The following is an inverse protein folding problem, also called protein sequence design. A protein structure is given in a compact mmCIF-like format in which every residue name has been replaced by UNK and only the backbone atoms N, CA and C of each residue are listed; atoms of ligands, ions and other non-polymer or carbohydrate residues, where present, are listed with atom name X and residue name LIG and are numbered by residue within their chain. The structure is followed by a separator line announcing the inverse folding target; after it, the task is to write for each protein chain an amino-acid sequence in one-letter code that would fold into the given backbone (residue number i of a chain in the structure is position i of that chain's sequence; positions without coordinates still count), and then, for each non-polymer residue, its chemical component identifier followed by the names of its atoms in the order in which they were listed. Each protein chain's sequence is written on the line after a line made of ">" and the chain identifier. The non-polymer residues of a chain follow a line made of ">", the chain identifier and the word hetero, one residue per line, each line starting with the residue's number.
data_IF_591067796854
#
_entry.id   IF_591067796854
#
_cell.length_a   1.000
_cell.length_b   1.000
_cell.length_c   1.000
_cell.angle_alpha   90.00
_cell.angle_beta   90.00
_cell.angle_gamma   90.00
#
_symmetry.space_group_name_H-M   'P 1'
#
loop_
_entity.id
_entity.type
_entity.pdbx_description
1 polymer ?
#
# COMPACT_ATOMS: atom_id res chain seq x y z
N UNK A 1 32.57 -14.18 -24.88
CA UNK A 1 30.74 -14.27 -24.97
C UNK A 1 29.83 -14.10 -23.57
N UNK A 2 29.29 -13.73 -23.16
CA UNK A 2 28.87 -13.94 -22.22
C UNK A 2 28.30 -15.00 -21.30
N UNK A 3 27.89 -15.40 -20.66
CA UNK A 3 27.94 -17.20 -20.21
C UNK A 3 25.97 -16.39 -19.95
N UNK A 4 25.32 -17.47 -20.64
CA UNK A 4 23.54 -17.81 -20.86
C UNK A 4 22.82 -17.53 -19.29
N UNK A 5 22.20 -16.07 -19.01
CA UNK A 5 21.60 -16.16 -18.37
C UNK A 5 20.67 -17.46 -17.51
N UNK A 6 20.68 -17.36 -16.00
CA UNK A 6 20.03 -18.50 -15.75
C UNK A 6 19.25 -18.34 -14.11
N UNK A 7 18.15 -18.90 -14.05
CA UNK A 7 17.56 -18.44 -12.84
C UNK A 7 17.39 -19.80 -11.77
N UNK A 8 17.70 -19.48 -10.80
CA UNK A 8 17.38 -20.90 -9.39
C UNK A 8 16.04 -20.65 -9.10
N UNK A 9 15.35 -19.70 -8.86
CA UNK A 9 14.02 -19.66 -8.75
C UNK A 9 13.13 -18.58 -9.67
N UNK A 10 11.91 -19.04 -9.56
CA UNK A 10 10.48 -18.16 -10.29
C UNK A 10 10.88 -16.46 -9.69
N UNK A 11 11.19 -16.02 -10.56
CA UNK A 11 10.64 -14.32 -10.28
C UNK A 11 8.87 -13.69 -10.79
N UNK A 12 8.48 -12.96 -9.53
CA UNK A 12 7.32 -12.50 -10.00
C UNK A 12 6.82 -12.11 -8.58
N UNK A 13 5.86 -11.63 -8.34
CA UNK A 13 4.93 -10.65 -6.97
C UNK A 13 4.41 -11.73 -5.95
N UNK A 14 4.02 -13.21 -6.68
CA UNK A 14 3.91 -14.14 -5.75
C UNK A 14 4.90 -14.73 -5.19
N UNK A 15 6.07 -15.02 -5.34
CA UNK A 15 7.00 -15.97 -5.46
C UNK A 15 8.25 -15.55 -4.17
N UNK A 16 8.51 -16.61 -3.49
CA UNK A 16 10.15 -16.65 -2.97
C UNK A 16 11.48 -16.13 -3.71
N UNK A 17 11.43 -15.32 -4.12
CA UNK A 17 12.28 -14.96 -5.04
C UNK A 17 14.46 -15.03 -4.81
N UNK A 18 14.95 -15.56 -5.15
CA UNK A 18 16.53 -15.60 -4.76
C UNK A 18 17.27 -14.19 -5.14
N UNK A 19 17.83 -13.58 -4.04
CA UNK A 19 18.38 -12.68 -4.37
C UNK A 19 19.49 -11.98 -5.46
N UNK A 20 20.81 -13.11 -5.78
CA UNK A 20 21.12 -13.03 -6.94
C UNK A 20 20.58 -12.98 -8.38
N UNK A 21 19.34 -14.03 -8.52
CA UNK A 21 18.25 -13.99 -9.71
C UNK A 21 18.20 -12.47 -9.66
N UNK A 22 17.43 -12.22 -8.61
CA UNK A 22 16.99 -10.67 -9.00
C UNK A 22 17.53 -9.55 -9.24
N UNK A 23 19.24 -9.73 -8.38
CA UNK A 23 19.77 -8.60 -8.73
C UNK A 23 20.63 -9.09 -10.37
N UNK A 24 20.63 -9.49 -10.91
CA UNK A 24 21.27 -10.27 -12.24
C UNK A 24 20.13 -9.80 -13.33
N UNK A 25 18.76 -10.39 -12.71
CA UNK A 25 17.57 -10.09 -13.68
C UNK A 25 17.33 -8.05 -13.91
N UNK A 26 17.87 -7.57 -12.30
CA UNK A 26 17.54 -6.09 -12.67
C UNK A 26 18.92 -5.50 -13.59
N UNK A 27 19.74 -5.94 -13.76
CA UNK A 27 21.00 -5.47 -14.38
C UNK A 27 20.59 -6.11 -16.28
N UNK A 28 20.22 -7.35 -16.46
CA UNK A 28 19.99 -7.63 -17.46
C UNK A 28 18.48 -6.71 -18.10
N UNK A 29 17.44 -6.70 -17.28
CA UNK A 29 16.76 -5.51 -18.06
C UNK A 29 16.90 -4.41 -17.92
N UNK A 30 18.47 -3.84 -17.52
CA UNK A 30 18.37 -2.22 -17.86
C UNK A 30 19.00 -2.21 -18.75
N UNK A 31 19.95 -3.88 -19.17
CA UNK A 31 20.87 -3.16 -20.37
C UNK A 31 20.48 -3.51 -21.61
N UNK A 32 18.87 -4.22 -21.88
CA UNK A 32 18.11 -4.05 -22.60
C UNK A 32 16.97 -2.27 -22.68
N UNK A 33 17.20 -1.68 -21.43
CA UNK A 33 16.28 -0.40 -21.36
C UNK A 33 15.05 -0.42 -21.07
N UNK A 34 14.12 -1.85 -20.31
CA UNK A 34 13.40 -2.20 -19.42
C UNK A 34 13.24 -1.64 -18.28
N UNK A 35 14.61 -1.41 -17.59
CA UNK A 35 15.04 -0.69 -16.33
C UNK A 35 15.62 0.28 -16.23
N UNK A 36 15.30 1.48 -15.27
CA UNK A 36 16.14 2.44 -15.53
C UNK A 36 17.46 2.09 -14.06
N UNK A 37 18.68 2.59 -14.06
CA UNK A 37 19.60 2.33 -13.17
C UNK A 37 19.26 3.24 -11.95
N UNK A 38 19.53 3.08 -10.78
CA UNK A 38 19.60 4.16 -9.63
C UNK A 38 21.57 4.91 -9.98
N UNK A 39 20.98 5.69 -9.67
CA UNK A 39 22.58 6.65 -9.32
C UNK A 39 23.49 5.52 -8.24
N UNK A 40 22.42 5.02 -7.43
CA UNK A 40 23.58 4.11 -6.28
C UNK A 40 23.41 2.96 -6.46
N UNK A 41 23.24 2.41 -8.28
CA UNK A 41 23.15 0.95 -8.69
C UNK A 41 21.81 0.11 -8.10
N UNK A 42 21.92 -0.97 -8.78
CA UNK A 42 20.92 -2.09 -8.13
C UNK A 42 21.31 -3.00 -6.73
N UNK A 43 20.62 -3.23 -5.59
CA UNK A 43 20.37 -3.99 -4.73
C UNK A 43 19.70 -5.30 -5.64
N UNK A 44 20.01 -6.01 -4.19
CA UNK A 44 19.48 -7.69 -4.70
C UNK A 44 18.37 -8.09 -4.18
N UNK A 45 17.67 -7.09 -3.42
CA UNK A 45 16.22 -7.55 -2.81
C UNK A 45 15.37 -7.37 -4.20
N UNK A 46 14.27 -8.23 -4.24
CA UNK A 46 13.07 -8.04 -5.05
C UNK A 46 12.08 -6.96 -4.85
N UNK A 47 11.83 -6.00 -6.05
CA UNK A 47 10.86 -4.77 -5.53
C UNK A 47 9.95 -4.66 -6.78
N UNK A 48 9.38 -3.57 -6.64
CA UNK A 48 8.01 -3.40 -7.74
C UNK A 48 8.53 -3.03 -9.26
N UNK A 49 9.73 -2.11 -9.10
CA UNK A 49 10.30 -1.72 -10.39
C UNK A 49 10.96 -3.17 -11.15
N UNK A 50 11.16 -3.80 -10.59
CA UNK A 50 11.78 -5.34 -11.43
C UNK A 50 10.70 -5.73 -11.87
N UNK A 51 9.78 -6.26 -11.17
CA UNK A 51 8.50 -6.77 -11.42
C UNK A 51 7.82 -6.00 -12.98
N UNK A 52 7.97 -4.76 -12.77
CA UNK A 52 7.74 -4.04 -14.05
C UNK A 52 8.08 -3.49 -15.00
N UNK A 53 9.42 -4.31 -14.80
CA UNK A 53 10.56 -4.11 -16.03
C UNK A 53 10.16 -6.08 -16.69
N UNK A 54 10.06 -6.82 -15.86
CA UNK A 54 9.74 -8.06 -16.49
C UNK A 54 8.65 -7.77 -17.25
N UNK A 55 7.30 -7.22 -16.88
CA UNK A 55 6.26 -6.74 -17.49
C UNK A 55 6.19 -6.02 -19.04
N UNK A 56 7.18 -4.84 -18.51
CA UNK A 56 7.76 -4.22 -19.72
C UNK A 56 8.22 -5.35 -21.02
N UNK A 57 8.88 -5.61 -20.65
CA UNK A 57 10.00 -6.96 -21.90
C UNK A 57 8.97 -7.73 -22.00
N UNK A 58 8.30 -8.71 -21.23
CA UNK A 58 7.39 -9.14 -21.75
C UNK A 58 6.88 -8.61 -22.92
N UNK A 59 5.64 -7.48 -22.61
CA UNK A 59 5.40 -6.69 -23.60
C UNK A 59 5.96 -6.36 -25.10
N UNK A 60 7.22 -6.12 -25.14
CA UNK A 60 7.87 -5.67 -26.16
C UNK A 60 8.20 -7.23 -26.87
N UNK A 61 8.50 -8.39 -26.24
CA UNK A 61 8.70 -9.24 -26.84
C UNK A 61 7.58 -10.17 -27.59
N UNK A 62 6.10 -9.54 -26.78
CA UNK A 62 5.28 -10.62 -27.40
C UNK A 62 4.59 -11.47 -26.59
N UNK A 63 5.42 -11.42 -25.24
CA UNK A 63 5.06 -12.56 -24.42
C UNK A 63 4.14 -12.54 -23.88
N UNK A 64 3.06 -13.07 -22.97
CA UNK A 64 2.08 -12.96 -21.64
C UNK A 64 2.50 -12.08 -20.85
N UNK A 65 2.09 -10.81 -20.60
CA UNK A 65 2.20 -9.92 -19.51
C UNK A 65 1.88 -10.15 -18.07
N UNK A 66 2.34 -11.24 -17.64
CA UNK A 66 1.98 -11.64 -16.29
C UNK A 66 3.30 -11.07 -15.59
N UNK A 67 4.11 -10.84 -15.51
CA UNK A 67 5.11 -10.12 -14.45
C UNK A 67 6.03 -11.64 -13.85
N UNK A 68 5.89 -12.90 -15.06
CA UNK A 68 6.23 -13.91 -13.81
C UNK A 68 7.43 -13.87 -14.99
N UNK A 69 9.06 -14.76 -14.51
CA UNK A 69 10.38 -15.56 -15.14
C UNK A 69 10.34 -16.87 -14.18
N UNK A 70 9.35 -17.72 -14.71
CA UNK A 70 10.26 -18.67 -14.82
C UNK A 70 11.72 -19.13 -14.88
N UNK A 71 12.62 -19.90 -14.21
CA UNK A 71 13.46 -21.18 -14.23
C UNK A 71 12.77 -21.88 -16.08
N UNK A 72 13.47 -21.65 -17.15
CA UNK A 72 13.70 -22.91 -18.34
C UNK A 72 12.11 -22.03 -18.71
N UNK A 73 11.91 -20.76 -18.52
CA UNK A 73 10.55 -19.89 -18.97
C UNK A 73 10.59 -19.82 -20.41
N UNK A 74 9.39 -19.15 -21.13
CA UNK A 74 9.64 -18.67 -22.38
C UNK A 74 10.01 -17.00 -21.85
N UNK A 75 9.93 -16.75 -20.99
CA UNK A 75 10.27 -14.86 -20.78
C UNK A 75 12.39 -15.16 -20.55
N UNK A 76 12.34 -16.62 -19.46
CA UNK A 76 14.20 -16.54 -19.67
C UNK A 76 14.90 -16.82 -21.14
N UNK A 77 13.76 -18.01 -21.48
CA UNK A 77 14.67 -18.02 -22.77
C UNK A 77 14.70 -17.17 -24.19
N UNK A 78 13.25 -16.10 -24.06
CA UNK A 78 13.48 -14.42 -24.71
C UNK A 78 14.40 -13.96 -24.24
N UNK A 79 15.06 -13.71 -22.67
CA UNK A 79 15.84 -12.50 -22.16
C UNK A 79 16.93 -12.79 -22.48
N UNK A 80 17.38 -14.02 -22.49
CA UNK A 80 18.87 -14.76 -23.15
C UNK A 80 19.00 -14.77 -24.67
N UNK A 81 18.09 -14.48 -25.45
CA UNK A 81 18.09 -14.00 -27.04
C UNK A 81 18.50 -12.66 -27.27
N UNK A 82 17.70 -11.92 -26.39
CA UNK A 82 17.52 -10.38 -26.52
C UNK A 82 19.10 -9.94 -26.40
N UNK A 83 19.79 -10.81 -24.82
CA UNK A 83 20.79 -10.59 -24.78
C UNK A 83 21.99 -11.03 -25.86
N UNK A 84 21.62 -11.80 -26.03
CA UNK A 84 23.00 -12.15 -27.68
C UNK A 84 22.59 -10.99 -28.77
N UNK A 85 21.52 -10.56 -29.19
CA UNK A 85 21.50 -9.48 -30.30
C UNK A 85 21.85 -8.07 -29.73
N UNK A 86 21.46 -8.16 -28.27
CA UNK A 86 22.31 -6.71 -28.01
C UNK A 86 22.98 -6.79 -26.87
N UNK A 87 25.15 -7.67 -27.50
CA UNK A 87 25.50 -7.65 -26.96
C UNK A 87 26.05 -6.39 -26.25
N UNK A 88 25.90 -5.97 -25.14
CA UNK A 88 25.31 -4.68 -24.34
C UNK A 88 26.86 -3.38 -25.13
N UNK A 89 26.30 -2.66 -25.26
CA UNK A 89 26.59 -1.60 -26.12
C UNK A 89 27.53 -0.81 -25.24
N UNK A 90 28.41 -0.91 -24.99
CA UNK A 90 29.39 -0.55 -23.51
C UNK A 90 28.87 1.29 -23.33
N UNK A 91 28.54 1.04 -21.89
CA UNK A 91 27.59 2.22 -21.71
C UNK A 91 28.23 3.47 -22.11
N UNK A 92 27.54 4.44 -22.85
CA UNK A 92 27.59 5.64 -22.80
C UNK A 92 28.41 6.50 -21.99
N UNK A 93 29.42 6.98 -21.68
CA UNK A 93 30.60 7.32 -20.83
C UNK A 93 29.23 8.35 -20.27
N UNK A 94 29.70 8.57 -18.74
CA UNK A 94 28.69 9.16 -17.91
C UNK A 94 29.49 10.41 -17.37
N UNK A 95 29.79 11.53 -18.41
CA UNK A 95 30.62 12.36 -18.86
C UNK A 95 30.53 12.94 -20.09
N UNK A 96 29.03 13.59 -20.90
CA UNK A 96 29.05 14.31 -21.20
C UNK A 96 28.30 15.28 -20.55
N UNK A 97 29.16 16.38 -19.99
CA UNK A 97 28.98 17.37 -19.37
C UNK A 97 27.95 18.48 -20.67
N UNK A 98 27.01 19.12 -20.61
CA UNK A 98 26.50 20.40 -21.23
C UNK A 98 27.03 21.32 -21.08
N UNK A 99 28.30 21.55 -21.43
CA UNK A 99 28.46 23.16 -21.78
C UNK A 99 27.66 23.84 -22.43
N UNK A 100 26.67 25.12 -22.27
CA UNK A 100 25.91 25.54 -22.48
C UNK A 100 26.31 26.66 -23.35
N UNK A 101 27.20 26.82 -24.11
CA UNK A 101 28.57 27.99 -24.44
C UNK A 101 28.63 27.60 -26.05
N UNK A 102 28.31 26.21 -26.52
CA UNK A 102 28.80 26.22 -28.05
C UNK A 102 27.41 26.54 -29.35
N UNK A 103 26.86 27.49 -28.82
CA UNK A 103 25.78 27.62 -30.23
C UNK A 103 26.12 29.19 -30.86
N UNK A 104 27.35 29.86 -31.00
CA UNK A 104 27.53 30.34 -32.29
C UNK A 104 29.00 29.75 -33.01
N UNK A 105 28.69 29.75 -34.52
CA UNK A 105 29.61 29.43 -35.53
C UNK A 105 28.31 28.51 -36.41
N UNK A 106 27.78 28.90 -37.31
CA UNK A 106 27.28 28.09 -38.15
C UNK A 106 27.58 29.11 -39.62
N UNK A 107 28.57 28.52 -40.51
CA UNK A 107 28.90 29.56 -41.38
C UNK A 107 27.64 29.72 -42.57
N UNK A 108 28.03 30.90 -43.07
CA UNK A 108 26.47 32.18 -44.12
C UNK A 108 26.79 30.57 -45.51
N UNK A 109 25.77 30.55 -45.89
CA UNK A 109 24.87 30.47 -47.15
C UNK A 109 24.01 31.82 -47.52
N UNK A 110 24.17 32.21 -48.68
CA UNK A 110 23.12 33.47 -48.92
C UNK A 110 22.23 33.20 -49.75
N UNK A 111 21.24 34.02 -49.26
CA UNK A 111 19.94 34.87 -50.60
C UNK A 111 18.72 33.92 -50.82
N UNK A 112 17.77 34.29 -50.01
CA UNK A 112 16.39 34.13 -50.67
C UNK A 112 15.36 35.81 -49.59
N UNK A 113 14.97 36.55 -50.35
CA UNK A 113 13.95 37.27 -49.94
C UNK A 113 12.81 37.01 -49.83
N UNK A 114 11.81 37.67 -48.79
CA UNK A 114 10.62 38.02 -48.79
C UNK A 114 10.25 38.37 -47.52
N UNK A 115 9.78 39.94 -46.87
CA UNK A 115 9.32 40.56 -47.24
C UNK A 115 8.11 40.67 -46.42
N UNK A 116 7.52 41.77 -45.57
CA UNK A 116 6.55 42.01 -44.82
C UNK A 116 5.73 41.25 -44.07
N UNK A 117 5.65 40.88 -42.70
CA UNK A 117 4.79 42.10 -41.97
C UNK A 117 5.24 42.68 -40.75
N UNK A 118 4.60 43.98 -40.44
CA UNK A 118 5.04 44.54 -39.22
C UNK A 118 3.71 45.01 -38.79
N UNK A 119 3.07 44.29 -37.27
CA UNK A 119 2.45 45.12 -36.45
C UNK A 119 2.47 44.48 -35.10
N UNK A 120 2.84 46.12 -34.41
CA UNK A 120 1.96 46.45 -33.39
C UNK A 120 1.75 45.82 -31.95
N UNK A 121 2.42 45.56 -31.08
CA UNK A 121 2.12 45.35 -29.74
C UNK A 121 1.33 46.63 -28.98
N UNK A 122 0.67 46.18 -27.92
CA UNK A 122 -0.26 47.63 -27.50
C UNK A 122 0.45 47.08 -26.18
N UNK A 123 1.10 48.58 -25.72
CA UNK A 123 2.06 48.65 -24.28
C UNK A 123 0.20 49.14 -23.27
N UNK A 124 0.21 48.27 -21.93
CA UNK A 124 -0.33 47.95 -21.48
C UNK A 124 -0.15 48.36 -19.96
N UNK A 125 -0.43 49.95 -19.37
CA UNK A 125 0.16 50.86 -18.41
C UNK A 125 -0.59 50.62 -16.95
N UNK A 126 -0.35 51.32 -15.65
CA UNK A 126 -0.90 51.34 -14.82
C UNK A 126 -0.68 50.51 -13.15
N UNK A 127 0.27 51.08 -12.67
CA UNK A 127 0.38 50.68 -11.33
C UNK A 127 -0.84 51.33 -10.61
N UNK A 128 -1.24 51.01 -9.18
CA UNK A 128 -1.88 51.45 -8.28
C UNK A 128 -1.44 50.67 -7.02
N UNK A 129 -1.58 51.54 -6.23
CA UNK A 129 -0.87 51.24 -4.29
C UNK A 129 -1.89 50.89 -3.52
N UNK A 130 -0.73 50.42 -2.70
CA UNK A 130 -1.12 49.77 -1.19
C UNK A 130 -2.52 50.12 -0.12
N UNK A 131 -3.08 49.47 0.49
CA UNK A 131 -4.18 50.13 0.98
C UNK A 131 -4.06 49.60 2.79
N UNK A 132 -3.89 50.13 3.76
CA UNK A 132 -3.64 49.69 4.95
C UNK A 132 -4.88 50.51 5.93
N UNK A 133 -5.04 49.70 7.06
CA UNK A 133 -5.53 50.61 8.16
C UNK A 133 -6.99 50.11 8.56
N UNK A 134 -7.59 49.09 9.18
CA UNK A 134 -8.26 49.22 10.44
C UNK A 134 -9.98 49.60 10.13
N UNK A 135 -10.82 48.52 10.41
CA UNK A 135 -12.16 49.20 11.17
C UNK A 135 -12.98 47.94 11.40
N UNK A 136 -13.22 47.87 13.20
CA UNK A 136 -14.48 47.08 13.30
C UNK A 136 -16.09 48.30 13.76
N UNK A 137 -16.54 48.25 14.48
CA UNK A 137 -17.73 46.55 14.34
C UNK A 137 -19.01 47.23 14.00
N UNK A 138 -20.25 46.66 14.70
CA UNK A 138 -20.63 45.66 15.38
C UNK A 138 -21.72 44.79 15.20
N UNK A 139 -22.53 44.71 16.90
CA UNK A 139 -23.23 42.94 16.81
C UNK A 139 -24.60 43.54 15.83
N UNK A 140 -25.38 42.36 15.56
CA UNK A 140 -26.56 42.07 15.84
C UNK A 140 -27.85 42.72 15.18
N UNK A 141 -28.16 41.57 14.66
CA UNK A 141 -29.92 42.08 14.40
C UNK A 141 -30.54 40.62 13.52
N UNK A 142 -31.07 40.19 14.14
CA UNK A 142 -31.69 39.27 13.83
C UNK A 142 -33.02 39.38 12.88
N UNK A 143 -32.94 39.00 11.43
CA UNK A 143 -34.62 38.59 10.28
C UNK A 143 -34.49 37.14 10.18
N UNK A 144 -35.59 36.41 10.63
CA UNK A 144 -36.13 35.84 9.75
C UNK A 144 -36.69 36.09 8.35
N UNK A 145 -36.04 35.24 7.17
CA UNK A 145 -37.07 34.72 6.11
C UNK A 145 -37.51 33.86 5.63
N UNK A 146 -38.52 33.03 5.33
CA UNK A 146 -38.40 32.11 4.43
C UNK A 146 -38.05 31.71 3.01
N UNK A 147 -38.36 30.93 2.16
CA UNK A 147 -38.03 30.45 0.90
C UNK A 147 -38.57 30.79 -0.35
N UNK A 148 -37.42 31.84 -1.35
CA UNK A 148 -38.38 31.98 -3.05
C UNK A 148 -37.67 30.77 -3.11
N UNK A 149 -38.74 29.66 -3.58
CA UNK A 149 -38.05 28.59 -4.81
C UNK A 149 -38.50 29.54 -6.48
N UNK A 150 -37.43 29.26 -7.13
CA UNK A 150 -36.62 30.15 -8.47
C UNK A 150 -36.84 28.52 -8.90
N UNK A 151 -38.09 28.33 -9.94
CA UNK A 151 -38.50 27.50 -10.81
C UNK A 151 -37.67 27.46 -12.19
N UNK A 152 -36.71 26.68 -12.70
CA UNK A 152 -36.06 26.79 -13.70
C UNK A 152 -36.93 25.39 -15.19
N UNK A 153 -36.89 25.99 -15.97
CA UNK A 153 -37.78 25.19 -16.77
C UNK A 153 -36.75 24.46 -17.47
N UNK A 154 -37.40 22.92 -18.25
CA UNK A 154 -36.18 22.35 -18.89
C UNK A 154 -36.07 22.75 -20.50
N UNK A 155 -35.18 22.18 -20.99
CA UNK A 155 -34.44 22.66 -22.15
C UNK A 155 -34.59 21.62 -22.82
N UNK A 156 -35.96 21.69 -23.60
CA UNK A 156 -35.90 20.39 -24.73
C UNK A 156 -35.82 20.76 -26.24
N UNK A 157 -34.33 20.45 -26.57
CA UNK A 157 -33.65 20.93 -27.84
C UNK A 157 -33.81 19.16 -28.41
N UNK A 158 -35.10 19.01 -29.36
CA UNK A 158 -35.39 18.03 -30.61
C UNK A 158 -34.47 18.40 -31.64
N UNK A 159 -33.62 17.91 -32.25
CA UNK A 159 -33.00 18.16 -33.34
C UNK A 159 -32.69 16.69 -33.95
N UNK A 160 -33.56 15.80 -35.04
CA UNK A 160 -33.08 14.51 -35.21
C UNK A 160 -33.07 14.01 -36.74
N UNK A 161 -32.60 13.08 -37.56
CA UNK A 161 -32.44 12.52 -38.86
C UNK A 161 -30.50 13.47 -40.14
N UNK A 162 -30.53 12.91 -40.66
CA UNK A 162 -30.59 11.80 -41.28
C UNK A 162 -29.08 11.84 -42.49
N UNK A 163 -28.46 10.70 -43.25
CA UNK A 163 -28.83 9.61 -43.88
C UNK A 163 -27.83 8.78 -43.85
N UNK A 164 -27.71 7.46 -44.55
CA UNK A 164 -26.90 6.35 -45.55
C UNK A 164 -25.21 6.41 -44.76
N UNK A 165 -24.69 4.81 -45.12
CA UNK A 165 -25.36 4.10 -45.94
C UNK A 165 -24.14 3.05 -45.70
N UNK A 166 -23.93 1.86 -45.92
CA UNK A 166 -23.32 0.41 -45.91
C UNK A 166 -22.31 0.12 -46.73
N UNK A 167 -21.40 -0.34 -45.94
CA UNK A 167 -20.26 -1.54 -46.82
C UNK A 167 -19.64 -2.36 -45.76
N UNK A 168 -20.22 -3.35 -45.49
CA UNK A 168 -19.94 -4.79 -46.20
C UNK A 168 -18.17 -5.19 -46.07
N UNK A 169 -17.90 -6.64 -46.50
CA UNK A 169 -17.05 -7.55 -46.06
C UNK A 169 -16.60 -7.61 -44.73
N UNK A 170 -16.05 -8.57 -44.09
CA UNK A 170 -16.72 -10.25 -45.07
C UNK A 170 -16.62 -11.06 -44.01
N UNK A 171 -17.36 -12.42 -43.90
CA UNK A 171 -17.69 -13.59 -43.46
C UNK A 171 -17.10 -14.81 -44.19
N UNK A 172 -16.15 -15.61 -43.51
CA UNK A 172 -15.74 -16.80 -44.41
C UNK A 172 -14.78 -17.26 -42.99
N UNK A 173 -14.33 -18.02 -42.51
CA UNK A 173 -15.38 -19.39 -42.22
C UNK A 173 -14.87 -20.68 -42.12
N UNK A 174 -14.47 -21.23 -40.65
CA UNK A 174 -13.97 -22.55 -40.46
C UNK A 174 -14.31 -23.23 -39.09
N UNK A 175 -15.42 -23.68 -39.41
CA UNK A 175 -16.14 -24.64 -38.16
C UNK A 175 -15.34 -26.08 -38.55
N UNK A 176 -14.46 -26.87 -38.13
CA UNK A 176 -14.57 -28.52 -38.36
C UNK A 176 -12.66 -29.24 -37.74
N UNK A 177 -13.37 -28.82 -35.70
CA UNK A 177 -12.27 -29.81 -34.95
C UNK A 177 -13.03 -29.81 -33.32
N UNK A 178 -13.66 -30.56 -32.98
CA UNK A 178 -13.77 -32.07 -33.39
C UNK A 178 -13.01 -32.93 -32.11
N UNK A 179 -14.05 -32.76 -31.04
CA UNK A 179 -13.60 -34.28 -29.97
C UNK A 179 -12.39 -34.66 -29.80
N UNK A 180 -11.83 -34.05 -28.75
CA UNK A 180 -10.84 -34.87 -28.08
C UNK A 180 -11.20 -34.22 -26.60
N UNK A 181 -10.33 -34.85 -25.68
CA UNK A 181 -10.48 -34.81 -24.23
C UNK A 181 -11.54 -34.42 -22.97
N UNK A 182 -13.27 -34.71 -23.35
CA UNK A 182 -13.72 -35.40 -22.15
C UNK A 182 -12.82 -36.45 -21.10
N UNK A 183 -11.99 -36.14 -20.09
CA UNK A 183 -11.54 -37.25 -19.30
C UNK A 183 -10.66 -36.14 -18.22
N UNK A 184 -11.71 -35.50 -17.76
CA UNK A 184 -10.90 -34.75 -16.29
C UNK A 184 -12.28 -35.50 -15.30
N UNK A 185 -11.58 -36.55 -14.47
CA UNK A 185 -12.02 -36.65 -13.45
C UNK A 185 -12.80 -35.64 -12.33
N UNK A 186 -13.89 -36.08 -12.24
CA UNK A 186 -14.61 -35.73 -11.15
C UNK A 186 -13.78 -36.55 -9.62
N UNK A 187 -12.86 -35.91 -9.15
CA UNK A 187 -12.10 -36.35 -7.57
C UNK A 187 -13.35 -35.66 -6.72
N UNK A 188 -13.98 -36.57 -5.92
CA UNK A 188 -15.23 -35.97 -5.26
C UNK A 188 -14.35 -35.68 -3.74
N UNK A 189 -14.87 -34.41 -3.58
CA UNK A 189 -14.42 -33.73 -2.13
C UNK A 189 -14.64 -34.84 -1.07
N UNK A 190 -14.42 -35.65 -1.14
CA UNK A 190 -14.91 -36.81 0.68
C UNK A 190 -13.74 -37.57 0.94
N UNK A 191 -12.62 -37.75 0.00
CA UNK A 191 -11.55 -38.81 0.50
C UNK A 191 -10.60 -37.60 1.13
N UNK A 192 -10.05 -36.38 1.07
CA UNK A 192 -9.58 -35.30 1.67
C UNK A 192 -9.89 -34.88 2.99
N UNK A 193 -11.14 -36.33 3.62
CA UNK A 193 -11.25 -35.93 5.12
C UNK A 193 -10.84 -37.29 5.78
N UNK A 194 -10.63 -38.40 5.01
CA UNK A 194 -10.15 -39.24 5.72
C UNK A 194 -8.54 -39.80 5.77
N UNK A 195 -7.78 -38.75 5.48
CA UNK A 195 -5.96 -39.00 5.04
C UNK A 195 -5.77 -37.87 6.91
N UNK A 196 -6.66 -37.13 7.22
CA UNK A 196 -5.84 -36.68 8.26
C UNK A 196 -6.11 -37.28 10.07
N UNK A 197 -6.94 -38.53 10.21
CA UNK A 197 -6.97 -38.92 11.29
C UNK A 197 -6.38 -40.41 11.50
N UNK A 198 -5.26 -40.76 10.48
CA UNK A 198 -4.84 -41.84 10.67
C UNK A 198 -3.34 -41.68 11.10
N UNK A 199 -2.59 -40.31 11.87
CA UNK A 199 -1.27 -40.23 12.37
C UNK A 199 -1.38 -39.94 13.92
N UNK A 200 -2.41 -39.81 14.48
CA UNK A 200 -2.21 -39.98 15.84
C UNK A 200 -1.44 -40.65 16.92
N UNK A 201 -1.30 -42.17 16.10
CA UNK A 201 -0.47 -43.32 17.34
C UNK A 201 0.95 -43.57 16.90
N UNK A 202 1.43 -43.92 18.14
CA UNK A 202 2.81 -44.48 18.33
C UNK A 202 3.65 -43.55 18.17
N UNK A 203 3.89 -42.28 19.30
CA UNK A 203 5.04 -42.02 19.53
C UNK A 203 5.82 -43.15 19.96
N UNK A 204 6.86 -43.51 20.02
CA UNK A 204 7.74 -44.94 20.96
C UNK A 204 7.80 -43.60 22.36
N UNK A 205 6.84 -44.26 23.54
CA UNK A 205 7.54 -44.67 24.63
C UNK A 205 8.67 -44.69 25.78
N UNK A 206 10.18 -44.37 24.93
CA UNK A 206 10.81 -44.63 25.74
C UNK A 206 11.01 -44.83 27.18
N UNK A 207 10.89 -46.27 28.04
CA UNK A 207 10.81 -45.60 29.38
C UNK A 207 12.02 -44.67 29.89
N UNK A 208 11.74 -43.98 31.08
CA UNK A 208 13.07 -42.71 31.61
C UNK A 208 14.28 -44.14 31.52
N UNK A 209 15.56 -43.86 31.91
CA UNK A 209 16.44 -44.40 32.39
C UNK A 209 16.13 -44.43 33.95
N UNK A 210 16.58 -46.05 34.39
CA UNK A 210 16.34 -46.36 35.67
C UNK A 210 17.13 -45.58 36.49
N UNK A 211 16.63 -44.99 37.27
CA UNK A 211 17.51 -43.92 37.82
C UNK A 211 17.08 -42.01 37.97
N UNK A 212 16.09 -41.68 37.15
CA UNK A 212 15.49 -40.45 36.74
C UNK A 212 14.27 -40.55 37.52
N UNK A 213 14.41 -39.93 38.84
CA UNK A 213 13.42 -39.18 39.93
C UNK A 213 13.51 -37.93 39.21
N UNK A 214 12.19 -37.21 39.10
CA UNK A 214 11.99 -35.99 38.33
C UNK A 214 12.34 -35.27 39.49
N UNK A 215 12.64 -34.16 39.84
CA UNK A 215 13.06 -33.12 40.93
C UNK A 215 11.17 -32.53 41.57
N UNK A 216 11.62 -32.83 42.64
CA UNK A 216 10.37 -32.49 43.75
C UNK A 216 10.35 -30.83 43.39
N UNK A 217 10.27 -30.18 42.56
CA UNK A 217 9.87 -28.82 42.68
C UNK A 217 8.86 -28.16 43.00
N UNK A 218 8.71 -28.08 44.37
CA UNK A 218 7.56 -27.21 44.74
C UNK A 218 7.29 -25.85 44.35
N UNK A 219 6.61 -25.63 43.05
CA UNK A 219 7.12 -24.76 42.11
C UNK A 219 6.10 -23.40 43.27
N UNK A 220 6.66 -22.52 43.32
CA UNK A 220 5.83 -21.08 44.03
C UNK A 220 4.63 -21.14 43.46
N UNK A 221 3.30 -20.95 44.03
CA UNK A 221 1.76 -21.05 43.84
C UNK A 221 2.07 -20.08 42.65
N UNK A 222 1.52 -20.63 41.49
CA UNK A 222 0.76 -19.66 40.26
C UNK A 222 0.40 -18.20 40.95
N UNK A 223 1.06 -17.21 40.89
CA UNK A 223 0.05 -15.95 41.02
C UNK A 223 -0.84 -15.98 40.06
N UNK A 224 -2.37 -15.73 41.00
CA UNK A 224 -3.31 -15.15 39.88
C UNK A 224 -3.19 -14.41 39.29
N UNK A 225 -3.63 -14.53 37.99
CA UNK A 225 -3.84 -12.40 37.27
C UNK A 225 -4.80 -12.24 37.59
N UNK A 226 -4.17 -10.90 37.92
CA UNK A 226 -4.61 -9.82 38.49
C UNK A 226 -5.94 -9.58 37.27
N UNK A 227 -7.22 -9.69 38.02
CA UNK A 227 -8.54 -9.66 37.30
C UNK A 227 -9.18 -8.40 37.37
N UNK A 228 -8.21 -6.98 37.72
CA UNK A 228 -8.83 -6.24 37.80
C UNK A 228 -9.12 -5.40 36.70
N UNK A 229 -10.15 -5.11 36.64
CA UNK A 229 -10.96 -4.13 35.35
C UNK A 229 -10.35 -3.30 34.81
N UNK A 230 -9.59 -3.30 33.79
CA UNK A 230 -8.93 -2.19 32.95
C UNK A 230 -10.03 -1.25 32.69
N UNK A 231 -10.22 -0.21 33.33
CA UNK A 231 -10.67 1.30 32.86
C UNK A 231 -10.81 1.88 31.41
N UNK A 232 -11.38 2.23 30.39
CA UNK A 232 -10.99 2.92 29.82
C UNK A 232 -11.05 4.45 29.42
N UNK A 233 -10.46 4.90 29.35
CA UNK A 233 -10.39 6.30 29.63
C UNK A 233 -11.71 6.98 28.73
N UNK A 234 -12.29 8.15 28.89
CA UNK A 234 -13.18 9.16 28.44
C UNK A 234 -12.84 9.86 27.18
N UNK A 235 -13.04 9.28 25.56
CA UNK A 235 -12.82 10.05 24.70
C UNK A 235 -12.86 11.14 24.24
N UNK A 236 -13.85 11.88 24.63
CA UNK A 236 -14.19 12.92 24.51
C UNK A 236 -13.20 14.19 25.14
N UNK A 237 -12.24 13.63 25.53
CA UNK A 237 -10.99 14.48 26.25
C UNK A 237 -10.04 14.49 25.73
N UNK A 238 -8.89 15.20 24.56
CA UNK A 238 -7.60 14.97 24.42
C UNK A 238 -6.99 13.91 24.87
N UNK A 239 -6.25 13.16 24.23
CA UNK A 239 -5.75 11.91 24.65
C UNK A 239 -4.26 13.00 24.86
N UNK A 240 -4.52 12.47 26.34
CA UNK A 240 -3.36 13.27 27.69
C UNK A 240 -1.66 13.18 27.03
N UNK A 241 -1.03 14.14 26.53
CA UNK A 241 -0.01 14.31 26.64
C UNK A 241 1.39 13.06 28.19
N UNK A 242 0.91 11.78 27.80
CA UNK A 242 2.00 11.21 29.21
C UNK A 242 3.68 11.50 28.77
N UNK A 243 4.43 11.70 29.55
CA UNK A 243 5.55 11.61 29.49
C UNK A 243 6.33 10.15 29.55
N UNK A 244 5.37 9.20 29.82
CA UNK A 244 5.92 8.10 29.96
C UNK A 244 5.34 7.18 28.32
N UNK A 245 6.15 6.17 27.81
CA UNK A 245 5.39 5.79 26.57
C UNK A 245 4.38 4.13 27.15
N UNK A 246 2.79 4.99 26.63
CA UNK A 246 1.85 4.08 27.20
C UNK A 246 0.94 3.96 25.68
N UNK A 247 0.22 2.25 26.53
CA UNK A 247 -0.60 1.58 25.54
C UNK A 247 -2.49 2.25 26.03
N UNK A 248 -3.16 2.69 25.02
CA UNK A 248 -4.21 3.36 25.39
C UNK A 248 -5.31 2.26 24.64
N UNK A 249 -6.39 2.14 25.41
CA UNK A 249 -7.54 1.32 24.58
C UNK A 249 -8.19 2.26 23.96
N UNK A 250 -8.66 2.94 23.43
CA UNK A 250 -10.20 3.79 22.41
C UNK A 250 -11.01 2.80 22.26
N UNK A 251 -12.21 3.09 22.86
CA UNK A 251 -13.66 2.45 22.07
C UNK A 251 -13.46 3.34 20.43
N UNK A 252 -14.19 2.52 19.64
CA UNK A 252 -14.29 3.57 18.34
C UNK A 252 -15.76 4.51 18.38
N UNK A 253 -14.71 6.27 17.75
CA UNK A 253 -15.59 6.92 17.68
C UNK A 253 -16.91 6.97 17.66
N UNK A 254 -17.93 7.41 17.92
CA UNK A 254 -19.36 7.32 17.63
C UNK A 254 -19.96 7.56 16.38
N UNK A 255 -21.06 7.15 16.03
CA UNK A 255 -22.14 7.74 14.28
C UNK A 255 -21.74 8.60 13.53
N UNK A 256 -21.66 9.38 14.02
CA UNK A 256 -20.91 11.29 13.20
C UNK A 256 -19.90 10.89 11.80
N UNK A 257 -19.35 9.11 11.74
CA UNK A 257 -18.43 9.39 10.57
C UNK A 257 -18.66 8.41 8.79
N UNK A 258 -20.00 8.17 9.37
CA UNK A 258 -20.88 7.52 8.16
C UNK A 258 -20.59 7.76 6.50
N UNK A 259 -19.55 9.55 6.48
CA UNK A 259 -19.77 9.95 4.82
C UNK A 259 -18.59 10.72 4.61
N UNK A 260 -17.80 10.13 4.48
CA UNK A 260 -16.53 10.22 4.23
C UNK A 260 -15.32 9.25 3.68
N UNK A 261 -15.14 9.47 2.03
CA UNK A 261 -14.29 8.87 2.02
C UNK A 261 -14.33 8.41 0.42
N UNK A 262 -13.10 8.82 -0.06
CA UNK A 262 -12.59 8.82 -1.73
C UNK A 262 -11.99 7.64 -2.07
N UNK A 263 -12.40 6.44 -2.43
CA UNK A 263 -11.59 5.08 -2.10
C UNK A 263 -10.00 5.09 -3.30
N UNK A 264 -9.18 4.87 -2.94
CA UNK A 264 -8.39 4.49 -3.27
C UNK A 264 -7.79 2.87 -3.36
N UNK A 265 -8.32 2.26 -4.91
CA UNK A 265 -8.55 0.97 -4.99
C UNK A 265 -6.84 0.18 -4.47
N UNK A 266 -5.75 1.03 -4.71
CA UNK A 266 -4.83 -0.45 -4.76
C UNK A 266 -3.68 -0.25 -3.19
N UNK A 267 -4.45 -0.48 -2.39
CA UNK A 267 -3.97 -1.24 -1.14
C UNK A 267 -4.50 -2.42 -1.06
N UNK A 268 -3.42 -3.67 -0.68
CA UNK A 268 -3.92 -4.75 -0.09
C UNK A 268 -4.60 -5.03 1.14
N UNK A 269 -5.55 -5.38 1.00
CA UNK A 269 -6.92 -5.66 2.42
C UNK A 269 -8.62 -5.53 2.13
N UNK A 270 -8.96 -5.96 2.82
CA UNK A 270 -10.32 -6.23 3.13
C UNK A 270 -11.03 -4.66 3.08
N UNK A 271 -11.59 -4.50 2.07
CA UNK A 271 -12.51 -3.32 1.61
C UNK A 271 -13.28 -2.88 2.98
N UNK A 272 -13.51 -3.51 3.68
CA UNK A 272 -14.14 -2.52 5.32
C UNK A 272 -12.74 -2.25 6.36
N UNK A 273 -12.51 -2.71 5.98
CA UNK A 273 -10.55 -2.26 7.11
C UNK A 273 -10.12 -1.42 6.78
N UNK A 274 -9.60 -0.97 5.32
CA UNK A 274 -9.02 0.29 4.55
C UNK A 274 -10.51 1.43 4.80
N UNK A 275 -11.69 1.17 4.67
CA UNK A 275 -12.76 2.39 5.13
C UNK A 275 -12.89 3.13 6.68
N UNK A 276 -12.25 1.63 7.25
CA UNK A 276 -12.68 1.41 8.73
C UNK A 276 -10.88 2.64 9.15
N UNK A 277 -9.71 2.36 8.80
CA UNK A 277 -8.55 3.08 8.73
C UNK A 277 -8.52 4.40 8.51
N UNK A 278 -9.62 4.68 6.97
CA UNK A 278 -9.91 6.19 6.38
C UNK A 278 -10.67 6.78 7.56
N UNK A 279 -11.50 6.51 8.03
CA UNK A 279 -12.31 6.85 9.32
C UNK A 279 -11.30 7.35 10.23
N UNK A 280 -11.07 6.47 10.58
CA UNK A 280 -10.01 6.51 12.31
C UNK A 280 -8.79 7.46 11.78
N UNK A 281 -8.44 7.92 10.70
CA UNK A 281 -7.42 8.85 10.03
C UNK A 281 -8.26 9.82 10.09
N UNK A 282 -9.52 10.42 9.18
CA UNK A 282 -10.33 11.27 9.25
C UNK A 282 -10.45 12.04 10.68
N UNK A 283 -10.98 11.19 11.35
CA UNK A 283 -10.88 11.57 12.88
C UNK A 283 -9.79 12.27 13.73
N UNK A 284 -8.67 11.78 13.46
CA UNK A 284 -7.48 11.89 14.60
C UNK A 284 -7.09 13.22 13.50
N UNK A 285 -7.07 13.41 12.64
CA UNK A 285 -6.76 14.92 11.96
C UNK A 285 -8.04 16.15 12.23
N UNK A 286 -9.01 15.58 12.21
CA UNK A 286 -10.03 16.39 12.99
C UNK A 286 -10.37 16.90 14.33
N UNK A 287 -9.24 15.67 15.14
CA UNK A 287 -9.51 16.45 16.81
C UNK A 287 -8.23 16.50 16.96
N UNK A 288 -7.13 16.38 16.23
CA UNK A 288 -5.76 16.80 16.59
C UNK A 288 -4.89 17.54 15.53
N UNK A 289 -5.38 18.56 15.15
CA UNK A 289 -5.04 19.61 13.68
C UNK A 289 -3.59 19.81 13.54
N UNK A 290 -2.81 19.80 15.04
CA UNK A 290 -1.43 20.35 14.69
C UNK A 290 -0.69 18.55 14.92
N UNK A 291 -1.24 17.34 14.18
CA UNK A 291 -0.86 16.61 14.25
C UNK A 291 0.08 15.94 13.02
N UNK A 292 1.23 15.54 12.50
CA UNK A 292 1.69 14.89 11.45
C UNK A 292 1.27 14.09 11.15
N UNK A 293 0.89 13.70 9.91
CA UNK A 293 0.36 12.65 9.61
C UNK A 293 1.78 11.75 8.77
N UNK A 294 2.54 10.74 9.73
CA UNK A 294 3.95 10.54 9.09
C UNK A 294 3.66 8.99 8.21
N UNK A 295 2.76 7.93 8.26
CA UNK A 295 2.54 6.49 7.75
C UNK A 295 1.77 5.95 7.63
N UNK A 296 1.14 5.17 7.07
CA UNK A 296 -0.17 4.45 6.70
C UNK A 296 -1.60 5.37 6.52
N UNK A 297 -2.46 4.72 5.85
CA UNK A 297 -3.35 5.81 5.38
C UNK A 297 -3.21 6.31 4.24
N UNK A 298 -4.36 7.04 3.61
CA UNK A 298 -4.16 8.04 2.59
C UNK A 298 -3.64 9.55 2.39
N UNK A 299 -2.47 9.86 1.95
CA UNK A 299 -1.83 11.23 1.77
C UNK A 299 -2.73 11.94 1.09
N UNK A 300 -3.73 12.53 2.03
CA UNK A 300 -4.41 13.96 1.56
C UNK A 300 -4.14 14.69 1.01
N UNK A 301 -2.65 15.23 1.20
CA UNK A 301 -1.70 16.20 1.13
C UNK A 301 -1.23 16.36 -0.68
N UNK A 302 -0.81 14.57 -0.80
CA UNK A 302 -0.35 14.06 -1.90
C UNK A 302 -1.45 13.38 -3.20
N UNK A 303 -2.78 12.75 -2.44
CA UNK A 303 -3.76 12.31 -3.13
C UNK A 303 -3.73 10.72 -2.91
N UNK A 304 -2.40 10.24 -2.08
CA UNK A 304 -1.54 9.10 -2.18
C UNK A 304 -1.83 8.37 -1.39
N UNK A 305 -0.72 7.01 -1.10
CA UNK A 305 -0.55 6.21 -0.27
C UNK A 305 0.00 6.72 0.34
N UNK A 306 0.47 6.66 2.19
CA UNK A 306 1.43 6.68 2.75
C UNK A 306 1.82 5.13 3.10
N UNK A 307 3.51 5.06 3.12
CA UNK A 307 4.27 3.66 3.72
C UNK A 307 3.49 3.32 5.19
N UNK A 308 2.98 2.09 4.81
CA UNK A 308 3.16 1.50 6.42
C UNK A 308 4.12 1.79 6.94
N UNK A 309 4.25 1.88 8.57
CA UNK A 309 5.94 1.88 9.28
C UNK A 309 5.51 0.31 9.60
N UNK A 310 6.45 -0.22 9.06
CA UNK A 310 7.14 -1.70 9.55
C UNK A 310 8.37 -1.69 10.89
N UNK A 311 7.34 -2.19 12.05
CA UNK A 311 8.21 -2.42 12.94
C UNK A 311 9.15 -3.92 13.13
N UNK A 312 10.83 -3.55 12.59
CA UNK A 312 11.16 -5.26 13.02
C UNK A 312 11.02 -5.71 14.46
N UNK A 313 10.76 -7.28 14.43
CA UNK A 313 11.07 -7.85 15.66
C UNK A 313 12.48 -7.86 16.07
N UNK A 314 12.37 -8.26 17.66
CA UNK A 314 13.91 -8.03 18.26
C UNK A 314 14.70 -9.25 17.45
N UNK A 315 13.84 -10.35 17.23
CA UNK A 315 14.86 -11.57 16.13
C UNK A 315 15.78 -10.74 15.17
N UNK A 316 15.44 -9.82 14.63
CA UNK A 316 16.22 -9.29 13.46
C UNK A 316 17.51 -8.38 14.15
N UNK A 317 17.24 -7.89 14.79
CA UNK A 317 18.41 -7.66 16.23
C UNK A 317 19.80 -8.80 16.19
N UNK A 318 19.00 -9.74 16.39
CA UNK A 318 19.63 -10.79 16.74
C UNK A 318 20.22 -11.74 15.45
N UNK A 319 20.20 -11.52 13.99
CA UNK A 319 20.32 -12.18 12.95
C UNK A 319 19.74 -13.10 12.91
N UNK A 320 18.02 -13.07 12.64
CA UNK A 320 16.83 -13.77 12.45
C UNK A 320 15.98 -13.34 11.20
N UNK A 321 15.46 -13.89 11.10
CA UNK A 321 14.87 -13.22 9.56
C UNK A 321 14.01 -11.73 9.10
N UNK A 322 13.46 -11.83 10.89
CA UNK A 322 12.96 -10.48 10.87
C UNK A 322 11.54 -10.22 10.19
N UNK A 323 11.04 -11.08 9.58
CA UNK A 323 9.57 -11.38 8.72
C UNK A 323 8.93 -12.42 9.78
N UNK A 324 9.52 -12.87 10.06
CA UNK A 324 8.64 -13.27 12.03
C UNK A 324 8.54 -12.83 12.96
N UNK A 325 7.56 -12.19 13.11
CA UNK A 325 6.77 -11.20 14.56
C UNK A 325 7.08 -10.23 14.12
N UNK A 326 7.88 -9.54 12.84
CA UNK A 326 7.50 -8.12 12.70
C UNK A 326 6.13 -7.63 12.33
N UNK A 327 5.56 -5.94 12.52
CA UNK A 327 4.29 -5.62 12.77
C UNK A 327 4.38 -4.33 11.84
N UNK A 328 3.29 -4.25 10.95
CA UNK A 328 3.06 -3.59 10.77
C UNK A 328 2.15 -2.05 11.43
N UNK A 329 2.44 -0.56 11.22
CA UNK A 329 1.29 0.20 11.78
C UNK A 329 0.46 0.44 10.80
N UNK A 330 -0.99 0.47 11.73
CA UNK A 330 -2.02 0.90 10.67
C UNK A 330 -1.97 2.15 10.42
N UNK A 331 -1.52 3.19 11.17
CA UNK A 331 -1.42 4.98 11.32
C UNK A 331 -0.48 5.04 12.23
N UNK A 332 0.06 6.43 11.89
CA UNK A 332 1.61 6.82 12.43
C UNK A 332 1.34 8.37 12.19
N UNK A 333 1.31 9.08 13.66
CA UNK A 333 0.94 10.23 13.67
C UNK A 333 2.50 10.74 14.00
N UNK A 334 2.34 12.34 14.54
CA UNK A 334 3.94 12.82 14.98
C UNK A 334 2.98 13.83 15.35
N UNK A 335 3.40 14.23 16.98
CA UNK A 335 2.94 15.20 18.44
C UNK A 335 3.59 16.88 17.59
N UNK A 336 3.26 17.69 17.81
CA UNK A 336 3.86 18.94 17.96
C UNK A 336 5.01 18.81 19.28
N UNK A 337 4.65 18.12 19.54
CA UNK A 337 5.79 18.19 20.53
C UNK A 337 7.18 16.86 20.65
N UNK A 338 7.13 15.98 19.00
CA UNK A 338 7.62 15.37 18.42
C UNK A 338 7.86 13.97 19.08
N UNK A 339 6.52 13.58 19.90
CA UNK A 339 6.45 12.13 20.16
C UNK A 339 5.05 11.47 19.11
N UNK A 340 5.82 9.98 18.78
CA UNK A 340 5.15 9.16 17.70
C UNK A 340 3.65 8.59 18.52
N UNK A 341 2.75 8.51 17.86
CA UNK A 341 1.60 8.50 17.71
C UNK A 341 1.04 7.19 16.90
N UNK A 342 1.89 5.68 17.39
CA UNK A 342 1.14 4.72 16.53
C UNK A 342 -0.52 4.12 16.96
N UNK A 343 -1.17 4.40 15.57
CA UNK A 343 -2.85 3.44 15.87
C UNK A 343 -2.64 1.87 15.40
N UNK A 344 -3.19 1.32 16.18
CA UNK A 344 -3.59 -0.36 15.39
C UNK A 344 -4.57 -0.70 15.76
N UNK A 345 -5.56 -0.92 14.61
CA UNK A 345 -6.74 -1.74 14.84
C UNK A 345 -6.94 -2.86 14.88
N UNK A 346 -7.40 -3.35 16.50
CA UNK A 346 -7.41 -4.60 16.96
C UNK A 346 -8.05 -5.28 16.64
N UNK A 347 -8.35 -6.95 17.04
CA UNK A 347 -9.32 -7.48 17.63
C UNK A 347 -9.03 -7.77 18.80
N UNK A 348 -10.38 -8.10 19.34
CA UNK A 348 -11.10 -8.18 20.97
C UNK A 348 -11.84 -9.87 20.79
N UNK A 349 -11.95 -10.15 21.83
CA UNK A 349 -12.56 -11.29 22.69
C UNK A 349 -13.66 -11.19 22.43
N UNK A 350 -15.05 -11.69 21.21
CA UNK A 350 -16.51 -11.72 20.85
C UNK A 350 -16.71 -11.91 22.43
N UNK A 351 -15.99 -12.85 23.37
CA UNK A 351 -17.00 -13.00 24.58
C UNK A 351 -16.49 -12.45 25.46
N UNK A 352 -15.77 -11.33 25.72
CA UNK A 352 -14.83 -10.67 26.91
C UNK A 352 -15.09 -9.27 26.56
N UNK A 353 -14.97 -8.70 25.34
CA UNK A 353 -14.81 -7.81 24.96
C UNK A 353 -13.67 -6.99 24.90
N UNK A 354 -12.07 -7.81 25.36
CA UNK A 354 -11.05 -7.48 25.81
C UNK A 354 -9.72 -7.80 24.70
N UNK A 355 -9.15 -6.93 23.94
CA UNK A 355 -8.01 -6.87 23.22
C UNK A 355 -7.00 -8.43 24.17
N UNK A 356 -7.02 -8.73 23.02
CA UNK A 356 -6.31 -9.97 22.85
C UNK A 356 -4.90 -9.97 23.16
N UNK A 357 -4.15 -11.30 24.07
CA UNK A 357 -2.74 -11.10 24.53
C UNK A 357 -2.00 -10.86 23.21
N UNK A 358 -2.22 -11.38 22.07
CA UNK A 358 -1.47 -10.88 20.77
C UNK A 358 -1.43 -9.71 20.26
N UNK A 359 -2.42 -8.97 20.35
CA UNK A 359 -2.39 -7.84 20.18
C UNK A 359 -1.69 -6.75 20.97
N UNK A 360 -2.00 -7.14 22.53
CA UNK A 360 -1.32 -6.38 23.30
C UNK A 360 0.06 -6.54 23.35
N UNK A 361 0.49 -7.83 23.07
CA UNK A 361 2.44 -8.25 22.84
C UNK A 361 2.69 -7.83 21.45
N UNK A 362 2.02 -6.82 20.62
CA UNK A 362 2.27 -6.60 19.33
C UNK A 362 2.28 -4.78 19.76
N UNK A 363 1.22 -4.30 20.53
CA UNK A 363 1.30 -3.14 20.82
C UNK A 363 2.06 -2.78 21.44
N UNK A 364 3.20 -3.58 22.90
CA UNK A 364 3.99 -3.77 23.24
C UNK A 364 5.53 -3.54 22.73
N UNK A 365 5.21 -4.32 21.68
CA UNK A 365 6.37 -4.70 20.61
C UNK A 365 6.66 -2.93 19.81
N UNK A 366 5.58 -2.59 19.42
CA UNK A 366 5.52 -1.18 18.87
C UNK A 366 5.87 -0.10 19.71
N UNK A 367 5.34 -0.13 20.88
CA UNK A 367 6.10 1.17 21.81
C UNK A 367 7.62 0.85 22.42
N UNK A 368 8.14 -0.18 22.66
CA UNK A 368 9.70 -1.01 22.75
C UNK A 368 10.15 -0.41 21.37
N UNK A 369 10.15 -0.35 20.05
CA UNK A 369 10.65 0.26 19.32
C UNK A 369 11.71 1.37 18.99
N UNK A 370 11.03 2.38 20.07
CA UNK A 370 11.60 3.50 19.96
C UNK A 370 11.49 4.42 21.38
N UNK A 371 12.12 5.12 21.19
CA UNK A 371 11.60 6.27 22.64
C UNK A 371 10.13 7.23 21.55
N UNK A 372 9.91 7.69 22.72
CA UNK A 372 8.65 8.71 22.59
C UNK A 372 7.37 8.29 21.91
N UNK A 373 7.42 6.71 22.21
CA UNK A 373 5.97 6.35 21.24
C UNK A 373 4.61 6.12 22.32
N UNK A 374 4.02 6.34 22.35
CA UNK A 374 2.55 5.68 22.53
C UNK A 374 2.18 4.71 21.44
N UNK A 375 1.40 4.08 21.80
CA UNK A 375 0.43 3.22 21.08
C UNK A 375 -1.14 2.91 21.25
N UNK A 376 -1.69 3.35 20.59
CA UNK A 376 -3.30 3.58 20.35
C UNK A 376 -4.25 2.22 19.80
N UNK A 377 -4.90 1.50 20.57
CA UNK A 377 -5.12 0.29 20.24
C UNK A 377 -6.86 0.68 20.37
N UNK A 378 -7.56 0.27 18.74
CA UNK A 378 -9.02 0.42 18.42
C UNK A 378 -9.40 -0.55 17.84
N UNK A 379 -10.75 -1.10 18.61
CA UNK A 379 -10.78 -2.47 18.24
C UNK A 379 -12.17 -2.48 16.36
N UNK A 380 -11.73 -3.30 15.95
CA UNK A 380 -12.59 -3.17 14.89
C UNK A 380 -14.07 -3.39 15.05
N UNK A 381 -14.79 -2.51 14.32
CA UNK A 381 -16.11 -2.06 14.05
C UNK A 381 -17.23 -3.24 14.67
N UNK A 382 -17.16 -4.11 13.29
CA UNK A 382 -18.30 -5.36 13.35
C UNK A 382 -17.90 -6.00 15.06
N UNK A 383 -17.29 -6.21 15.41
CA UNK A 383 -17.06 -6.68 17.09
C UNK A 383 -17.43 -5.30 17.68
N UNK A 384 -17.23 -4.43 17.98
CA UNK A 384 -18.04 -3.51 18.67
C UNK A 384 -19.40 -2.74 18.43
N UNK A 385 -20.16 -3.42 17.66
CA UNK A 385 -21.64 -3.30 17.54
C UNK A 385 -22.29 -4.36 18.22
N UNK A 386 -21.78 -5.85 18.60
CA UNK A 386 -21.79 -7.11 18.91
C UNK A 386 -21.75 -6.66 20.98
N UNK A 387 -20.85 -5.58 21.07
CA UNK A 387 -20.62 -5.17 22.27
C UNK A 387 -21.96 -4.26 23.08
N UNK A 388 -22.13 -3.49 22.32
CA UNK A 388 -23.16 -2.32 22.60
C UNK A 388 -24.24 -2.69 22.60
N UNK A 389 -24.92 -3.39 21.46
CA UNK A 389 -26.38 -4.18 21.43
C UNK A 389 -26.41 -5.21 22.46
N UNK A 390 -24.97 -5.59 22.74
CA UNK A 390 -25.57 -6.75 24.25
C UNK A 390 -25.75 -6.03 25.53
N UNK A 391 -25.47 -4.78 25.71
CA UNK A 391 -25.17 -3.98 27.25
C UNK A 391 -26.78 -3.49 26.95
N UNK A 392 -27.61 -3.36 25.69
CA UNK A 392 -29.00 -2.55 25.94
C UNK A 392 -29.72 -4.11 25.75
N UNK A 393 -29.53 -5.11 26.21
CA UNK A 393 -30.77 -5.99 26.50
C UNK A 393 -30.95 -6.11 28.03
N UNK A 394 -32.05 -5.54 28.56
CA UNK A 394 -32.65 -5.64 30.38
C UNK A 394 -32.65 -7.20 31.24
#
# INVERSE_FOLDING_TARGET
>A
MLPPFRLNKTIGEAYDMDLADALTTKKALASLGHLEAPDDGFDEYPDRPLIEAVKSFQRAEGLAEDGVMKPDGPTLARLNDALKTHPTSAAPAPGGETDPTSRLNSPAEPGASLDRHLASLPTRPGAAPPMDSKKSPPEGTQVAMAPAIALIPPLIGLAARTLLGPAARTAAGTAAAGAAGMLLGRMSKEDENQTATERTDVAPTFPPPPGYEPPNIHLPGVTAPTTEPIELPDLSQPIPETKEPTIFILPMPDEGLQKTGTILEDRRGNFETKAEIERIQAWIEKNHPGWDHVGGGVDRDLGGLKSERWIPSLAKFFGGDGRKGGTYVDLSFETPSGKKVHIQTVDVDPKTGKVTQKELDAADRIRRSGKNIDVILIPKGAQMDKFFNRSKRP
#
